data_IF_524617681693
#
_entry.id   IF_524617681693
#
_cell.length_a   1.000
_cell.length_b   1.000
_cell.length_c   1.000
_cell.angle_alpha   90.00
_cell.angle_beta   90.00
_cell.angle_gamma   90.00
#
_symmetry.space_group_name_H-M   'P 1'
#
loop_
_entity.id
_entity.type
_entity.pdbx_description
1 polymer ?
#
# COMPACT_ATOMS: atom_id res chain seq x y z
N UNK A 1 -9.37 4.49 12.67
CA UNK A 1 -8.09 3.87 12.05
C UNK A 1 -6.94 3.70 13.05
N UNK A 2 -6.87 2.45 13.30
CA UNK A 2 -5.39 2.38 14.24
C UNK A 2 -4.55 2.84 14.00
N UNK A 3 -3.69 3.36 14.94
CA UNK A 3 -2.34 4.02 14.55
C UNK A 3 -1.15 2.82 13.93
N UNK A 4 -1.31 2.73 12.39
CA UNK A 4 -0.52 1.48 11.97
C UNK A 4 0.83 1.77 12.26
N UNK A 5 1.53 3.14 12.15
CA UNK A 5 2.70 3.32 12.46
C UNK A 5 3.50 3.15 13.93
N UNK A 6 4.72 2.56 13.54
CA UNK A 6 5.67 2.32 14.80
C UNK A 6 7.39 2.79 13.72
N UNK A 7 7.76 3.38 14.48
CA UNK A 7 9.46 3.97 14.33
C UNK A 7 10.21 2.34 14.15
N UNK A 8 10.01 1.93 14.79
CA UNK A 8 10.70 0.34 15.20
C UNK A 8 10.14 -0.59 14.29
N UNK A 9 9.15 -0.67 13.57
CA UNK A 9 8.57 -1.29 12.86
C UNK A 9 9.62 -0.55 11.09
N UNK A 10 8.94 0.28 11.06
CA UNK A 10 9.46 1.21 9.98
C UNK A 10 11.50 0.89 9.97
N UNK A 11 12.14 1.37 10.78
CA UNK A 11 13.78 0.92 11.24
C UNK A 11 13.71 -0.83 10.13
N UNK A 12 13.00 -1.38 11.28
CA UNK A 12 13.11 -2.92 10.36
C UNK A 12 13.05 -3.38 9.13
N UNK A 13 11.76 -2.54 8.22
CA UNK A 13 11.99 -2.69 6.80
C UNK A 13 13.05 -1.86 6.65
N UNK A 14 13.64 -1.30 6.60
CA UNK A 14 15.20 -0.68 6.36
C UNK A 14 15.80 -0.98 6.81
N UNK A 15 16.06 -1.86 8.02
CA UNK A 15 17.41 -3.13 8.42
C UNK A 15 16.75 -4.27 7.41
N UNK A 16 15.65 -4.70 6.83
CA UNK A 16 15.37 -6.16 5.77
C UNK A 16 16.25 -5.90 4.84
N UNK A 17 16.70 -4.74 4.00
CA UNK A 17 17.15 -4.22 2.75
C UNK A 17 18.63 -4.45 2.68
N UNK A 18 19.30 -5.50 1.55
CA UNK A 18 20.37 -5.59 1.68
C UNK A 18 21.15 -4.14 1.75
N UNK A 19 22.09 -4.09 2.45
CA UNK A 19 23.22 -2.94 2.93
C UNK A 19 23.33 -1.78 1.44
N UNK A 20 23.69 -2.36 0.23
CA UNK A 20 23.58 -1.75 -0.91
C UNK A 20 22.14 -0.81 -1.48
N UNK A 21 21.12 -1.31 -1.39
CA UNK A 21 20.04 -0.65 -1.24
C UNK A 21 19.51 0.08 0.12
N UNK A 22 19.85 0.69 0.94
CA UNK A 22 20.14 1.53 2.37
C UNK A 22 20.23 2.61 1.52
N UNK A 23 19.50 3.25 0.83
CA UNK A 23 20.25 4.76 0.61
C UNK A 23 18.73 5.27 0.49
N UNK A 24 19.61 6.48 1.08
CA UNK A 24 18.57 8.04 0.77
C UNK A 24 18.02 8.44 -0.41
N UNK A 25 18.71 8.02 -1.47
CA UNK A 25 19.02 8.74 -2.84
C UNK A 25 19.17 7.30 -3.90
N UNK A 26 19.12 7.44 -5.00
CA UNK A 26 20.18 6.90 -5.84
C UNK A 26 20.36 7.67 -7.52
N UNK A 27 21.24 7.05 -7.47
CA UNK A 27 22.06 7.67 -9.52
C UNK A 27 22.98 6.90 -9.65
N UNK A 28 23.43 7.63 -10.74
CA UNK A 28 24.20 6.95 -11.56
C UNK A 28 25.34 6.05 -10.99
N UNK A 29 26.20 7.10 -10.19
CA UNK A 29 27.38 6.19 -9.02
C UNK A 29 26.92 5.54 -8.12
N UNK A 30 25.91 5.45 -7.36
CA UNK A 30 25.20 4.72 -6.32
C UNK A 30 24.36 3.55 -6.29
N UNK A 31 23.98 3.65 -8.20
CA UNK A 31 23.07 2.59 -8.30
C UNK A 31 23.50 1.09 -8.16
N UNK A 32 22.65 0.40 -7.26
CA UNK A 32 22.48 -1.02 -7.42
C UNK A 32 22.55 -1.80 -9.00
N UNK A 33 23.44 -2.92 -9.08
CA UNK A 33 23.28 -2.93 -10.29
C UNK A 33 21.80 -3.76 -10.90
N UNK A 34 21.11 -4.26 -9.97
CA UNK A 34 19.66 -5.01 -10.18
C UNK A 34 18.24 -3.65 -10.26
N UNK A 35 18.97 -2.92 -9.74
CA UNK A 35 18.57 -1.04 -10.11
C UNK A 35 18.43 -0.82 -11.14
N UNK A 36 19.80 -0.80 -11.44
CA UNK A 36 19.57 -0.17 -12.51
C UNK A 36 18.96 -0.78 -13.95
N UNK A 37 18.79 -2.25 -13.72
CA UNK A 37 17.83 -2.23 -15.06
C UNK A 37 16.32 -1.95 -15.24
N UNK A 38 15.96 -2.00 -13.69
CA UNK A 38 14.54 -1.39 -13.29
C UNK A 38 14.03 -0.07 -13.26
N UNK A 39 15.01 1.08 -13.30
CA UNK A 39 14.97 1.94 -13.17
C UNK A 39 14.54 2.78 -14.53
N UNK A 40 13.48 4.05 -14.73
CA UNK A 40 13.49 4.45 -16.14
C UNK A 40 14.00 5.24 -16.44
N UNK A 41 15.36 4.99 -17.79
CA UNK A 41 15.55 6.64 -18.42
C UNK A 41 14.34 7.59 -18.39
N UNK A 42 14.70 8.72 -17.59
CA UNK A 42 14.27 9.76 -18.39
C UNK A 42 15.04 10.68 -18.89
N UNK A 43 14.39 10.83 -20.60
CA UNK A 43 15.44 11.62 -21.25
C UNK A 43 14.95 12.94 -20.90
N UNK A 44 16.65 13.96 -20.61
CA UNK A 44 16.85 15.05 -20.43
C UNK A 44 16.62 16.20 -21.96
N UNK A 45 17.85 15.73 -22.59
CA UNK A 45 18.26 16.41 -23.73
C UNK A 45 18.08 15.25 -24.76
N UNK A 46 17.19 15.10 -26.01
CA UNK A 46 17.13 14.51 -26.82
C UNK A 46 18.20 14.46 -28.04
N UNK A 47 18.69 15.57 -28.41
CA UNK A 47 19.97 15.54 -29.06
C UNK A 47 20.90 15.51 -28.56
N UNK A 48 21.11 15.55 -27.54
CA UNK A 48 22.96 15.49 -26.39
C UNK A 48 22.45 13.52 -25.93
N UNK A 49 21.89 12.99 -26.24
CA UNK A 49 21.49 11.87 -25.91
C UNK A 49 21.44 11.79 -24.20
N UNK A 50 21.39 12.42 -23.15
CA UNK A 50 21.48 12.89 -21.98
C UNK A 50 20.01 12.62 -21.27
N UNK A 51 20.65 11.33 -20.50
CA UNK A 51 19.39 10.67 -19.31
C UNK A 51 19.64 11.10 -18.01
N UNK A 52 18.61 10.82 -17.50
CA UNK A 52 18.63 10.90 -15.90
C UNK A 52 17.99 9.43 -15.54
N UNK A 53 18.45 8.83 -14.55
CA UNK A 53 17.58 7.26 -13.65
C UNK A 53 17.78 7.92 -12.31
N UNK A 54 18.34 9.14 -12.04
CA UNK A 54 18.07 9.39 -10.55
C UNK A 54 16.81 9.87 -9.88
N UNK A 55 16.79 9.01 -8.77
CA UNK A 55 15.36 9.48 -7.54
C UNK A 55 16.32 9.63 -6.31
N UNK A 56 15.35 10.81 -5.58
CA UNK A 56 15.94 11.32 -3.90
C UNK A 56 14.60 10.72 -3.33
N UNK A 57 14.77 10.77 -1.68
CA UNK A 57 13.91 10.75 -0.71
C UNK A 57 14.16 11.80 0.35
N UNK A 58 15.70 12.58 -0.41
CA UNK A 58 16.29 13.77 0.79
C UNK A 58 14.96 14.56 0.92
N UNK A 59 15.20 15.90 2.54
CA UNK A 59 13.83 16.54 2.89
C UNK A 59 12.82 15.79 3.14
N UNK A 60 12.79 14.40 2.94
CA UNK A 60 11.46 13.56 4.03
C UNK A 60 11.98 13.47 5.07
N UNK A 61 11.06 13.12 6.37
CA UNK A 61 11.22 12.94 7.51
C UNK A 61 12.02 11.39 7.59
N UNK A 62 12.78 11.02 8.54
CA UNK A 62 13.76 9.99 7.84
C UNK A 62 12.88 8.61 7.82
N UNK A 63 11.56 8.20 9.05
CA UNK A 63 11.13 6.95 8.95
C UNK A 63 10.24 6.63 7.33
N UNK A 64 9.91 7.97 6.76
CA UNK A 64 9.47 8.14 4.91
C UNK A 64 10.60 7.75 4.42
N UNK A 65 11.77 8.05 4.75
CA UNK A 65 12.84 7.21 3.80
C UNK A 65 12.70 6.37 3.76
N UNK A 66 12.82 5.43 4.89
CA UNK A 66 12.77 4.20 5.13
C UNK A 66 11.71 3.42 4.62
N UNK A 67 10.41 3.81 4.58
CA UNK A 67 9.33 2.93 3.74
C UNK A 67 9.51 3.29 2.96
N UNK A 68 10.01 4.36 2.19
CA UNK A 68 10.05 4.71 0.57
C UNK A 68 11.13 3.81 -0.34
N UNK A 69 12.39 3.50 0.61
CA UNK A 69 13.63 3.13 0.28
C UNK A 69 12.51 1.33 -0.14
N UNK A 70 12.54 0.73 1.09
CA UNK A 70 11.65 -0.69 1.26
C UNK A 70 10.62 -1.05 0.13
N UNK A 71 9.49 0.14 -0.08
CA UNK A 71 8.87 0.03 -1.59
C UNK A 71 9.30 0.21 -2.99
N UNK A 72 10.24 0.55 -3.20
CA UNK A 72 11.17 0.64 -4.05
C UNK A 72 11.55 -0.78 -4.22
N UNK A 73 12.04 -1.09 -3.30
CA UNK A 73 12.85 -2.65 -3.44
C UNK A 73 11.88 -3.81 -3.82
N UNK A 74 11.29 -3.56 -2.95
CA UNK A 74 9.86 -4.61 -3.15
C UNK A 74 9.13 -4.63 -4.51
N UNK A 75 8.96 -3.52 -5.25
CA UNK A 75 8.51 -3.38 -6.77
C UNK A 75 9.85 -4.13 -7.15
N UNK A 76 10.64 -3.58 -7.39
CA UNK A 76 12.12 -3.62 -8.25
C UNK A 76 11.88 -5.92 -7.76
N UNK A 77 12.09 -6.18 -6.68
CA UNK A 77 12.08 -7.81 -6.32
C UNK A 77 10.69 -8.21 -6.56
N UNK A 78 9.22 -7.91 -7.26
CA UNK A 78 8.45 -8.28 -7.75
C UNK A 78 8.46 -7.76 -9.24
N UNK A 79 9.67 -7.39 -9.62
CA UNK A 79 9.44 -6.86 -11.44
C UNK A 79 9.35 -5.90 -11.70
N UNK A 80 8.59 -4.70 -11.20
CA UNK A 80 8.19 -3.75 -11.73
C UNK A 80 9.15 -2.53 -11.87
N UNK A 81 9.01 -1.51 -13.20
CA UNK A 81 9.72 -0.96 -13.62
C UNK A 81 9.31 0.39 -12.77
N UNK A 82 10.78 0.93 -11.92
CA UNK A 82 10.66 2.04 -11.22
C UNK A 82 10.37 3.59 -11.83
N UNK A 83 9.27 3.87 -12.40
CA UNK A 83 8.90 5.49 -12.96
C UNK A 83 10.34 6.79 -12.21
N UNK A 84 11.25 7.08 -12.51
CA UNK A 84 12.21 7.96 -11.85
C UNK A 84 10.80 9.78 -12.10
N UNK A 85 10.35 10.02 -13.12
CA UNK A 85 9.44 11.34 -12.74
C UNK A 85 8.70 11.19 -11.58
N UNK A 86 7.80 9.93 -11.92
CA UNK A 86 6.76 9.73 -10.63
C UNK A 86 7.19 9.76 -9.24
N UNK A 87 8.34 9.06 -9.03
CA UNK A 87 8.97 9.10 -7.59
C UNK A 87 9.43 10.50 -7.15
N UNK A 88 10.07 11.03 -8.32
CA UNK A 88 10.13 12.71 -8.06
C UNK A 88 9.30 13.71 -7.81
N UNK A 89 8.11 13.76 -8.33
CA UNK A 89 6.71 14.50 -8.14
C UNK A 89 6.20 13.78 -6.97
N UNK A 90 6.49 12.54 -6.55
CA UNK A 90 5.93 12.08 -5.34
C UNK A 90 6.26 12.53 -4.06
N UNK A 91 7.76 13.19 -4.39
CA UNK A 91 8.77 13.22 -3.22
C UNK A 91 8.43 14.68 -3.31
N UNK A 92 8.55 15.45 -4.40
CA UNK A 92 8.43 16.98 -4.52
C UNK A 92 7.16 17.17 -3.62
N UNK A 93 6.29 16.75 -3.80
CA UNK A 93 4.60 16.74 -3.70
C UNK A 93 4.48 17.05 -1.61
N UNK A 94 5.35 15.66 -1.22
CA UNK A 94 5.73 15.37 0.10
C UNK A 94 6.19 16.16 0.81
N UNK A 95 7.22 16.28 0.54
CA UNK A 95 8.05 18.02 0.97
C UNK A 95 7.03 19.19 1.25
N UNK A 96 6.55 19.22 -0.02
CA UNK A 96 6.16 20.64 -0.10
C UNK A 96 4.86 20.46 1.10
N UNK A 97 4.57 19.47 1.00
CA UNK A 97 3.08 19.13 2.33
C UNK A 97 3.94 19.60 3.86
N UNK A 98 5.03 18.63 3.37
CA UNK A 98 5.38 18.73 5.06
C UNK A 98 5.96 20.68 5.49
N UNK A 99 6.29 21.15 4.18
CA UNK A 99 7.26 22.52 4.69
C UNK A 99 5.44 23.40 4.73
N UNK A 100 4.87 23.17 4.02
CA UNK A 100 4.10 24.36 4.02
C UNK A 100 2.55 24.18 3.95
N UNK A 101 2.33 22.51 4.52
CA UNK A 101 0.79 22.08 4.51
C UNK A 101 0.14 22.65 5.91
N UNK A 102 -0.74 21.95 6.54
CA UNK A 102 -1.24 22.13 7.59
C UNK A 102 -0.81 20.98 8.80
N UNK A 103 -0.89 21.40 10.27
CA UNK A 103 0.15 20.75 11.54
C UNK A 103 -0.15 19.54 11.28
N UNK A 104 -1.21 18.60 10.51
CA UNK A 104 -0.88 17.20 10.59
C UNK A 104 0.42 16.88 9.44
N UNK A 105 0.15 17.48 8.24
CA UNK A 105 1.30 16.72 7.61
C UNK A 105 2.84 17.01 8.14
N UNK A 106 2.90 18.65 8.61
CA UNK A 106 4.16 18.88 8.81
C UNK A 106 5.05 18.12 10.35
N UNK A 107 3.72 17.20 10.74
CA UNK A 107 4.08 16.60 12.08
C UNK A 107 3.88 15.32 11.67
N UNK A 108 3.91 14.69 10.80
CA UNK A 108 3.94 13.29 9.65
C UNK A 108 5.00 12.87 9.78
N UNK A 109 5.66 11.47 10.39
CA UNK A 109 6.47 11.19 10.20
C UNK A 109 6.93 9.45 9.26
N UNK A 110 5.47 9.60 9.33
CA UNK A 110 5.32 8.06 8.10
C UNK A 110 4.12 8.33 7.01
N UNK A 111 4.45 7.43 5.76
CA UNK A 111 3.36 8.18 4.72
C UNK A 111 2.05 7.33 5.37
N UNK A 112 1.73 6.60 6.38
CA UNK A 112 0.50 6.30 6.94
C UNK A 112 0.35 7.23 7.82
N UNK A 113 0.93 8.22 7.98
CA UNK A 113 0.05 9.13 9.07
C UNK A 113 -1.32 9.62 8.41
N UNK A 114 -1.01 9.75 7.11
CA UNK A 114 -2.34 10.39 6.78
C UNK A 114 -3.00 9.04 5.61
N UNK A 115 -4.20 9.20 5.49
CA UNK A 115 -4.82 8.72 4.21
C UNK A 115 -4.26 9.41 2.87
N UNK A 116 -4.13 8.54 1.75
CA UNK A 116 -3.90 9.14 0.28
C UNK A 116 -4.27 10.55 0.18
N UNK A 117 -6.03 10.36 0.53
CA UNK A 117 -6.75 11.67 0.41
C UNK A 117 -6.60 12.96 0.95
N UNK A 118 -6.24 12.81 2.45
CA UNK A 118 -5.47 13.55 3.14
C UNK A 118 -4.14 14.14 2.77
N UNK A 119 -3.54 13.48 2.28
CA UNK A 119 -1.87 13.65 1.79
C UNK A 119 -1.98 14.93 0.66
N UNK A 120 -3.07 14.07 -0.19
CA UNK A 120 -3.05 15.06 -1.26
C UNK A 120 -4.18 16.47 -1.49
N UNK A 121 -4.76 16.00 -0.18
CA UNK A 121 -5.75 17.78 0.73
C UNK A 121 -4.62 18.66 0.89
N UNK A 122 -3.46 17.80 1.98
CA UNK A 122 -2.70 19.07 2.53
C UNK A 122 -1.10 19.34 1.05
N UNK A 123 -0.80 18.28 0.11
CA UNK A 123 -0.29 18.88 -1.01
C UNK A 123 -0.70 20.18 -1.81
N UNK A 124 -2.60 20.03 -2.01
CA UNK A 124 -3.30 21.11 -2.28
C UNK A 124 -3.23 22.31 -1.87
N UNK A 125 -3.14 22.39 -0.45
CA UNK A 125 -3.48 23.19 0.78
C UNK A 125 -1.63 24.60 0.47
N UNK A 126 -0.48 23.34 0.13
CA UNK A 126 0.38 24.10 0.15
C UNK A 126 1.03 24.44 -1.00
N UNK A 127 0.14 23.96 -2.24
CA UNK A 127 0.66 24.61 -3.19
C UNK A 127 -0.36 25.67 -3.80
N UNK A 128 -1.47 25.96 -3.11
CA UNK A 128 -2.15 27.12 -2.87
C UNK A 128 -1.17 28.48 -2.47
N UNK A 129 -0.21 28.10 -1.43
CA UNK A 129 0.46 29.43 -0.92
C UNK A 129 1.69 29.28 -1.19
N UNK A 130 2.04 28.55 -2.32
CA UNK A 130 3.58 28.92 -2.69
C UNK A 130 3.24 29.45 -4.59
N UNK A 131 3.13 28.18 -5.14
CA UNK A 131 3.03 28.21 -6.89
C UNK A 131 1.52 27.51 -7.03
N UNK A 132 0.72 27.73 -7.55
CA UNK A 132 -0.52 26.90 -7.85
C UNK A 132 -0.04 26.51 -9.32
N UNK A 133 0.41 26.89 -9.93
CA UNK A 133 0.50 26.99 -11.71
C UNK A 133 1.35 25.48 -11.81
N UNK A 134 2.87 25.81 -11.10
CA UNK A 134 4.00 24.75 -11.43
C UNK A 134 3.50 23.64 -10.77
N UNK A 135 2.61 23.82 -9.79
CA UNK A 135 2.59 22.38 -8.90
C UNK A 135 1.37 21.96 -8.75
N UNK A 136 0.43 21.99 -9.64
CA UNK A 136 -0.98 21.61 -9.59
C UNK A 136 -0.94 20.02 -9.99
N UNK A 137 -0.22 19.64 -10.58
CA UNK A 137 0.26 18.02 -10.98
C UNK A 137 0.33 17.32 -9.80
N UNK A 138 0.96 17.94 -8.82
CA UNK A 138 1.71 17.01 -7.90
C UNK A 138 0.76 16.22 -7.03
N UNK A 139 -0.85 17.43 -6.79
CA UNK A 139 -2.01 16.53 -5.96
C UNK A 139 -2.49 15.23 -6.45
N UNK A 140 -1.91 15.25 -7.60
CA UNK A 140 -2.86 13.82 -8.53
C UNK A 140 -1.67 12.47 -8.46
N UNK A 141 -0.36 13.30 -8.40
CA UNK A 141 0.63 12.13 -8.76
C UNK A 141 0.40 11.44 -7.19
N UNK A 142 0.47 12.32 -5.91
CA UNK A 142 0.63 11.92 -4.60
C UNK A 142 -0.72 11.22 -4.21
N UNK A 143 -2.10 11.82 -4.63
CA UNK A 143 -3.17 11.09 -4.48
C UNK A 143 -2.88 9.52 -5.12
N UNK A 144 -2.30 9.05 -6.04
CA UNK A 144 -2.41 8.00 -6.61
C UNK A 144 -1.04 6.94 -6.37
N UNK A 145 -0.03 7.65 -5.96
CA UNK A 145 1.08 6.91 -5.89
C UNK A 145 1.21 6.97 -4.54
N UNK A 146 0.50 7.76 -3.27
CA UNK A 146 0.93 7.23 -1.74
C UNK A 146 -0.85 5.83 -1.23
N UNK A 147 -1.16 6.39 -2.17
CA UNK A 147 -2.48 4.91 -1.87
C UNK A 147 -1.29 3.63 -2.35
N UNK A 148 -0.93 3.41 -3.51
CA UNK A 148 -0.22 2.38 -3.70
C UNK A 148 0.81 1.83 -2.78
N UNK A 149 1.48 2.75 -2.04
CA UNK A 149 2.29 2.66 -1.20
C UNK A 149 2.01 2.62 0.17
N UNK A 150 0.73 3.48 0.56
CA UNK A 150 0.14 2.40 1.79
C UNK A 150 -0.50 0.77 1.85
N UNK A 151 -1.08 0.64 0.83
CA UNK A 151 -1.32 -0.80 0.97
C UNK A 151 -0.08 -1.99 0.98
N UNK A 152 1.04 -1.30 0.36
CA UNK A 152 1.95 -2.30 0.42
C UNK A 152 2.57 -2.06 2.20
N UNK A 153 2.94 -0.83 2.71
CA UNK A 153 2.96 -0.87 3.76
C UNK A 153 1.62 -1.25 5.10
N UNK A 154 0.77 -0.99 4.40
CA UNK A 154 -0.59 -1.65 5.71
C UNK A 154 0.15 -3.61 5.58
N UNK A 155 0.49 -4.33 4.59
CA UNK A 155 0.64 -5.88 4.91
C UNK A 155 2.39 -5.72 5.66
N UNK A 156 2.77 -4.45 5.70
CA UNK A 156 4.41 -4.59 6.20
C UNK A 156 4.25 -4.70 7.58
N UNK A 157 3.31 -3.55 7.76
CA UNK A 157 2.95 -3.27 9.25
C UNK A 157 1.97 -3.96 10.17
N UNK A 158 1.62 -5.02 9.37
CA UNK A 158 0.81 -6.43 10.11
C UNK A 158 1.41 -6.88 10.46
N UNK A 159 1.62 -7.24 12.21
CA UNK A 159 1.76 -7.95 12.54
C UNK A 159 0.75 -9.01 12.82
N UNK A 160 -0.81 -9.28 12.86
CA UNK A 160 -1.64 -10.09 13.20
C UNK A 160 -1.77 -11.25 12.23
N UNK A 161 -2.91 -11.93 12.46
CA UNK A 161 -2.90 -13.12 10.93
C UNK A 161 -3.17 -12.31 10.23
N UNK A 162 -2.69 -12.77 8.78
CA UNK A 162 -2.69 -12.18 7.14
C UNK A 162 -4.18 -11.88 6.49
N UNK A 163 -5.16 -12.97 7.12
CA UNK A 163 -6.25 -12.68 6.93
C UNK A 163 -7.06 -11.76 7.50
N UNK A 164 -6.51 -11.17 8.57
CA UNK A 164 -7.41 -10.35 9.54
C UNK A 164 -7.39 -9.18 8.65
N UNK A 165 -6.53 -8.60 7.41
CA UNK A 165 -6.80 -7.66 6.20
C UNK A 165 -7.89 -7.47 5.65
N UNK A 166 -8.65 -6.72 5.02
CA UNK A 166 -9.75 -6.58 3.69
C UNK A 166 -9.12 -6.51 2.66
N UNK A 167 -7.51 -6.42 2.62
CA UNK A 167 -7.13 -7.00 1.19
C UNK A 167 -5.97 -7.72 1.02
N UNK A 168 -5.91 -9.44 0.57
CA UNK A 168 -5.47 -10.36 0.66
C UNK A 168 -4.87 -9.91 -0.87
N UNK A 169 -3.59 -10.01 -0.67
CA UNK A 169 -2.08 -10.12 -1.81
C UNK A 169 -1.08 -10.93 -1.54
N UNK A 170 -1.23 -11.88 -2.17
CA UNK A 170 -0.09 -13.13 -2.26
C UNK A 170 1.77 -12.23 -2.80
N UNK A 171 1.16 -11.36 -3.66
CA UNK A 171 2.71 -10.95 -4.05
C UNK A 171 3.40 -9.81 -2.86
N UNK A 172 2.03 -9.66 -1.68
CA UNK A 172 2.73 -8.53 -1.17
C UNK A 172 2.59 -8.92 0.66
N UNK A 173 2.26 -10.12 0.55
CA UNK A 173 1.89 -10.81 1.90
C UNK A 173 2.64 -12.55 1.98
N UNK A 174 3.38 -12.66 1.83
CA UNK A 174 3.95 -14.26 1.56
C UNK A 174 3.61 -15.30 2.77
N UNK A 175 3.24 -14.65 3.03
CA UNK A 175 2.00 -15.29 4.59
C UNK A 175 0.88 -16.29 4.12
N UNK A 176 0.52 -15.83 2.96
CA UNK A 176 -0.81 -16.38 2.06
C UNK A 176 -0.10 -17.18 1.26
N UNK A 177 -0.80 -18.74 1.87
CA UNK A 177 -0.07 -20.12 1.18
C UNK A 177 -0.94 -20.00 -0.24
N UNK A 178 0.14 -20.19 -1.64
CA UNK A 178 0.28 -20.22 -2.46
C UNK A 178 0.98 -21.37 -3.47
N UNK A 179 0.73 -21.58 -4.39
CA UNK A 179 1.33 -22.71 -5.27
C UNK A 179 1.83 -21.88 -6.43
N UNK A 180 3.77 -22.67 -6.46
CA UNK A 180 4.17 -22.02 -7.70
C UNK A 180 3.56 -22.00 -8.88
N UNK A 181 3.12 -22.72 -9.65
CA UNK A 181 2.04 -22.19 -11.07
C UNK A 181 0.69 -21.96 -10.62
N UNK A 182 0.67 -21.26 -10.04
CA UNK A 182 -0.92 -21.10 -9.45
C UNK A 182 -1.94 -19.71 -10.98
N UNK A 183 -2.66 -20.30 -11.31
CA UNK A 183 -3.36 -19.15 -12.60
C UNK A 183 -4.17 -18.18 -11.13
N UNK A 184 -3.89 -17.23 -11.68
CA UNK A 184 -4.20 -15.71 -11.35
C UNK A 184 -3.40 -15.43 -10.15
N UNK A 185 -2.07 -16.00 -9.74
CA UNK A 185 -1.45 -16.05 -8.57
C UNK A 185 -1.30 -14.17 -8.40
N UNK A 186 -1.29 -13.49 -8.54
CA UNK A 186 -1.23 -12.04 -9.09
C UNK A 186 -2.81 -11.04 -8.55
N UNK A 187 -3.50 -11.75 -8.33
CA UNK A 187 -5.04 -11.15 -8.44
C UNK A 187 -5.18 -10.58 -6.71
N UNK A 188 -5.58 -9.94 -6.82
CA UNK A 188 -5.96 -9.33 -5.10
C UNK A 188 -7.44 -9.68 -4.86
N UNK A 189 -7.21 -10.08 -3.14
CA UNK A 189 -8.87 -10.05 -3.13
C UNK A 189 -9.30 -9.05 -2.12
N UNK A 190 -10.37 -8.30 -2.61
CA UNK A 190 -10.84 -7.03 -1.76
C UNK A 190 -12.40 -7.24 -1.24
N UNK A 191 -11.98 -7.58 0.78
CA UNK A 191 -12.99 -7.69 1.32
C UNK A 191 -14.26 -6.59 1.31
N UNK A 192 -13.44 -5.24 1.17
CA UNK A 192 -14.01 -4.03 1.83
C UNK A 192 -15.86 -4.14 0.70
N UNK A 193 -15.68 -5.24 -0.19
CA UNK A 193 -17.15 -4.86 -1.06
C UNK A 193 -18.36 -5.32 0.03
N UNK A 194 -17.58 -6.58 0.87
CA UNK A 194 -19.16 -7.28 1.99
C UNK A 194 -18.90 -6.34 2.92
N UNK A 195 -19.97 -5.11 2.57
CA UNK A 195 -20.11 -4.33 3.76
C UNK A 195 -21.12 -4.45 5.12
N UNK A 196 -21.55 -5.84 5.36
CA UNK A 196 -21.81 -6.17 6.92
C UNK A 196 -20.59 -6.27 7.65
N UNK A 197 -20.17 -6.35 8.71
CA UNK A 197 -19.43 -6.13 9.55
C UNK A 197 -18.66 -7.79 9.90
N UNK A 198 -19.81 -8.83 10.44
CA UNK A 198 -20.15 -10.25 10.97
C UNK A 198 -19.56 -10.82 10.01
N UNK A 199 -20.19 -10.48 8.86
CA UNK A 199 -20.54 -10.91 7.55
C UNK A 199 -18.77 -11.19 6.35
N UNK A 200 -18.02 -10.41 6.88
CA UNK A 200 -16.86 -9.81 6.12
C UNK A 200 -15.70 -10.60 7.33
N UNK A 201 -15.61 -10.46 8.22
CA UNK A 201 -14.96 -11.47 9.30
C UNK A 201 -15.34 -12.47 9.21
N UNK A 202 -16.47 -13.19 8.93
CA UNK A 202 -16.67 -15.08 9.03
C UNK A 202 -16.18 -15.05 7.26
N UNK A 203 -15.94 -14.65 6.43
CA UNK A 203 -15.81 -14.45 4.73
C UNK A 203 -14.22 -14.63 4.78
N UNK A 204 -13.69 -13.65 5.20
CA UNK A 204 -12.24 -13.89 5.64
C UNK A 204 -11.63 -15.29 6.49
N UNK A 205 -11.97 -15.20 7.83
CA UNK A 205 -11.53 -16.59 8.42
C UNK A 205 -11.88 -17.64 7.63
N UNK A 206 -13.15 -18.08 6.78
CA UNK A 206 -13.57 -18.90 6.42
C UNK A 206 -12.78 -19.56 5.64
N UNK A 207 -12.73 -18.68 4.53
CA UNK A 207 -11.45 -18.84 3.54
C UNK A 207 -10.20 -18.92 3.58
N UNK A 208 -9.70 -18.13 4.55
CA UNK A 208 -8.41 -18.33 5.18
C UNK A 208 -8.22 -19.82 5.48
N UNK A 209 -9.23 -20.45 6.55
CA UNK A 209 -8.92 -21.97 6.90
C UNK A 209 -9.43 -22.98 5.73
N UNK A 210 -9.96 -22.54 4.58
CA UNK A 210 -10.08 -23.22 3.03
C UNK A 210 -8.26 -23.70 2.64
N UNK A 211 -8.35 -22.18 2.82
CA UNK A 211 -6.30 -21.95 2.14
C UNK A 211 -5.81 -22.70 3.06
N UNK A 212 -6.05 -22.86 4.24
CA UNK A 212 -4.74 -23.27 5.25
C UNK A 212 -4.74 -24.76 5.06
N UNK A 213 -6.12 -25.12 4.90
CA UNK A 213 -6.50 -26.58 4.83
C UNK A 213 -6.40 -27.08 3.48
N UNK A 214 -6.05 -26.72 2.65
CA UNK A 214 -5.59 -27.16 0.93
C UNK A 214 -6.91 -27.88 0.38
N UNK A 215 -7.98 -27.01 0.89
CA UNK A 215 -9.21 -27.44 0.25
C UNK A 215 -9.28 -26.64 -0.89
N UNK A 216 -9.13 -25.06 -0.72
CA UNK A 216 -9.25 -24.44 -1.77
C UNK A 216 -7.43 -23.72 -1.86
N UNK A 217 -7.14 -23.41 -3.03
CA UNK A 217 -6.28 -22.56 -4.07
C UNK A 217 -6.48 -21.65 -4.29
N UNK A 218 -5.64 -20.50 -4.10
CA UNK A 218 -5.57 -18.52 -4.34
C UNK A 218 -6.76 -18.67 -5.39
N UNK A 219 -6.54 -19.37 -6.51
CA UNK A 219 -7.64 -19.37 -7.60
C UNK A 219 -8.66 -19.51 -7.34
N UNK A 220 -9.63 -20.19 -6.39
CA UNK A 220 -10.86 -20.36 -5.78
C UNK A 220 -11.17 -19.18 -4.84
N UNK A 221 -10.14 -18.03 -4.28
CA UNK A 221 -10.37 -16.92 -3.35
C UNK A 221 -11.23 -16.21 -4.14
N UNK A 222 -11.03 -16.13 -5.63
CA UNK A 222 -11.73 -15.05 -6.28
C UNK A 222 -13.18 -14.99 -6.67
N UNK A 223 -13.38 -16.62 -6.85
CA UNK A 223 -14.21 -17.15 -7.57
C UNK A 223 -15.29 -17.14 -6.51
N UNK A 224 -15.34 -17.53 -4.82
CA UNK A 224 -15.86 -17.63 -3.95
C UNK A 224 -16.33 -16.19 -3.56
N UNK A 225 -15.05 -15.45 -3.37
CA UNK A 225 -15.57 -14.14 -2.75
C UNK A 225 -16.73 -13.46 -3.69
N UNK A 226 -16.46 -13.60 -5.03
CA UNK A 226 -17.37 -13.02 -6.22
C UNK A 226 -18.91 -13.43 -5.68
N UNK A 227 -19.10 -14.80 -5.38
CA UNK A 227 -20.35 -15.48 -5.00
C UNK A 227 -20.69 -14.91 -3.42
N UNK A 228 -19.67 -14.30 -2.64
CA UNK A 228 -20.44 -13.48 -1.46
C UNK A 228 -20.66 -12.52 -1.40
N UNK A 229 -20.35 -11.33 -2.38
CA UNK A 229 -21.11 -10.44 -2.98
C UNK A 229 -22.08 -10.23 -3.55
N UNK A 230 -22.48 -11.66 -3.61
CA UNK A 230 -24.00 -11.71 -3.91
C UNK A 230 -24.85 -12.16 -2.88
N UNK A 231 -24.19 -13.03 -1.75
CA UNK A 231 -24.92 -13.21 -0.69
C UNK A 231 -24.91 -12.02 -0.01
N UNK A 232 -23.89 -10.74 0.21
CA UNK A 232 -24.11 -9.44 0.65
C UNK A 232 -24.80 -8.54 0.20
N UNK A 233 -24.97 -8.59 -1.12
CA UNK A 233 -26.27 -8.13 -1.74
C UNK A 233 -27.87 -8.49 -1.23
N UNK A 234 -27.87 -9.71 -1.02
CA UNK A 234 -28.96 -10.39 -0.55
C UNK A 234 -29.16 -9.85 1.14
N UNK A 235 -28.03 -9.80 1.52
CA UNK A 235 -28.51 -9.51 3.09
C UNK A 235 -28.65 -8.31 3.37
N UNK A 236 -28.22 -7.14 2.38
CA UNK A 236 -28.02 -5.83 2.35
C UNK A 236 -29.89 -5.85 1.87
N UNK A 237 -31.03 -6.36 1.24
CA UNK A 237 -32.07 -6.53 0.70
C UNK A 237 -32.94 -7.04 1.92
N UNK A 238 -33.05 -7.95 2.34
CA UNK A 238 -33.18 -8.40 3.59
C UNK A 238 -33.49 -7.68 4.94
N UNK A 239 -32.20 -7.45 5.44
CA UNK A 239 -31.95 -7.13 6.68
C UNK A 239 -31.61 -7.99 7.40
N UNK A 240 -30.23 -8.62 7.35
CA UNK A 240 -30.07 -9.49 8.58
C UNK A 240 -28.66 -8.60 9.47
N UNK A 241 -29.46 -8.76 10.94
CA UNK A 241 -28.57 -8.12 11.90
C UNK A 241 -27.27 -9.05 12.65
N UNK A 242 -27.57 -10.52 11.73
CA UNK A 242 -26.38 -11.28 12.42
C UNK A 242 -26.65 -12.60 12.33
N UNK A 243 -25.82 -13.65 12.53
CA UNK A 243 -26.24 -15.17 13.03
C UNK A 243 -26.85 -14.84 14.75
N UNK A 244 -27.91 -14.85 14.64
CA UNK A 244 -28.30 -14.90 16.22
C UNK A 244 -28.50 -16.38 16.74
N UNK A 245 -27.42 -16.01 17.89
CA UNK A 245 -27.16 -17.57 18.73
C UNK A 245 -28.61 -18.15 19.20
N UNK A 246 -29.26 -17.39 19.80
CA UNK A 246 -30.91 -17.26 20.11
C UNK A 246 -31.91 -16.31 19.42
N UNK A 247 -33.23 -16.63 19.41
CA UNK A 247 -33.80 -15.70 19.20
C UNK A 247 -34.11 -14.22 19.47
N UNK A 248 -33.77 -14.19 21.28
CA UNK A 248 -33.87 -13.41 21.97
C UNK A 248 -32.43 -13.16 22.89
N UNK A 249 -32.13 -11.98 23.14
CA UNK A 249 -30.65 -11.98 23.71
C UNK A 249 -31.05 -12.06 25.42
N UNK A 250 -32.56 -12.49 25.72
CA UNK A 250 -32.31 -13.12 27.76
C UNK A 250 -32.20 -14.54 27.56
N UNK A 251 -31.87 -15.48 26.39
CA UNK A 251 -31.67 -16.71 26.12
C UNK A 251 -29.76 -16.94 26.40
N UNK A 252 -29.39 -15.72 26.44
CA UNK A 252 -28.00 -15.91 26.18
C UNK A 252 -27.22 -16.12 27.80
N UNK A 253 -27.53 -17.22 28.15
CA UNK A 253 -27.17 -17.45 29.50
C UNK A 253 -25.39 -17.32 29.23
N UNK A 254 -24.87 -16.42 30.30
CA UNK A 254 -23.39 -16.51 30.41
C UNK A 254 -22.99 -17.66 31.61
#
# INVERSE_FOLDING_TARGET
>A
MAQLFSEEKARRLWESLPEEHRQDHFDSVNMPEDYGRAFTKQTIDREKDWFSQAISFRGLPEPMIWELAWCVHQQVAEGYAITTVRFQELRRGLVLAIEHGGPQARSARSLTALSHEEWAREVRRAVMRTDASRNASLVTHVLNSVKHLQDRLAHAYHDGEWWRLDVWNPSLDRRIPQREHEPWGRSVANFSQLTTDWFREAAKWWLSVQLLTERYVWSSVKSRLDHLKWFQWYIDQVGCSGPQLVDSPDQLRI
#
